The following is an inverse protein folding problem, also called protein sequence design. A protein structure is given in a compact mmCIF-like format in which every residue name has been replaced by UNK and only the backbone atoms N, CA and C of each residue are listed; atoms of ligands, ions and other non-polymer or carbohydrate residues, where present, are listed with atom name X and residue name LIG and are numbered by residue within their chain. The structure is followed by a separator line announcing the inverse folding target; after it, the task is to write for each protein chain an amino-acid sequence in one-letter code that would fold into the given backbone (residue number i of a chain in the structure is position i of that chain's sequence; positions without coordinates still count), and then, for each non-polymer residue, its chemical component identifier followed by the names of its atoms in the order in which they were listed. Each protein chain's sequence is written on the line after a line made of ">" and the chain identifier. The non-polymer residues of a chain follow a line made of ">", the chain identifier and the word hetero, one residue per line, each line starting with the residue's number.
data_IF_986400364206
#
_entry.id   IF_986400364206
#
_cell.length_a   1.000
_cell.length_b   1.000
_cell.length_c   1.000
_cell.angle_alpha   90.00
_cell.angle_beta   90.00
_cell.angle_gamma   90.00
#
_symmetry.space_group_name_H-M   'P 1'
#
loop_
_entity.id
_entity.type
_entity.pdbx_description
1 polymer ?
#
# COMPACT_ATOMS: atom_id res chain seq x y z
N UNK A 1 10.38 32.40 -7.69
CA UNK A 1 10.76 31.06 -7.81
C UNK A 1 9.65 30.74 -6.57
N UNK A 2 8.54 29.92 -7.01
CA UNK A 2 8.18 29.60 -6.20
C UNK A 2 8.91 28.38 -5.13
N UNK A 3 9.24 27.55 -5.04
CA UNK A 3 10.20 26.69 -4.80
C UNK A 3 11.59 27.21 -3.99
N UNK A 4 11.97 28.65 -4.10
CA UNK A 4 12.89 29.11 -3.31
C UNK A 4 11.94 30.14 -2.25
N UNK A 5 11.04 30.45 -2.21
CA UNK A 5 10.17 31.07 -1.80
C UNK A 5 10.16 29.98 -0.06
N UNK A 6 9.84 28.56 -0.60
CA UNK A 6 9.13 27.61 0.49
C UNK A 6 10.67 27.21 1.26
N UNK A 7 11.91 27.22 0.50
CA UNK A 7 13.67 26.50 1.31
C UNK A 7 13.30 27.69 2.32
N UNK A 8 13.78 29.44 1.83
CA UNK A 8 14.20 30.54 2.42
C UNK A 8 13.02 30.62 3.63
N UNK A 9 12.11 29.69 3.38
CA UNK A 9 10.66 29.80 4.34
C UNK A 9 11.21 28.74 5.55
N UNK A 10 12.37 27.59 5.36
CA UNK A 10 11.73 26.42 6.15
C UNK A 10 10.89 25.42 6.03
N UNK A 11 10.55 25.68 4.90
CA UNK A 11 8.94 24.77 4.95
C UNK A 11 9.46 23.33 3.51
N UNK A 12 11.11 23.59 3.83
CA UNK A 12 11.23 22.45 2.73
C UNK A 12 12.70 21.78 2.60
N UNK A 13 13.78 20.85 2.63
CA UNK A 13 14.24 20.41 2.20
C UNK A 13 14.86 20.05 0.66
N UNK A 14 15.81 20.60 0.06
CA UNK A 14 16.76 20.42 -1.27
C UNK A 14 16.76 18.64 -1.38
N UNK A 15 15.87 18.48 -2.96
CA UNK A 15 16.20 16.92 -2.81
C UNK A 15 17.51 16.31 -2.88
N UNK A 16 17.92 15.21 -2.28
CA UNK A 16 18.94 14.16 -3.09
C UNK A 16 19.29 13.98 -4.21
N UNK A 17 18.58 13.78 -5.26
CA UNK A 17 18.54 13.33 -7.00
C UNK A 17 17.46 14.13 -7.20
N UNK A 18 18.16 14.55 -8.40
CA UNK A 18 19.44 14.04 -9.27
C UNK A 18 20.33 14.96 -8.89
N UNK A 19 21.67 14.24 -8.75
CA UNK A 19 22.74 15.27 -8.05
C UNK A 19 23.46 16.83 -8.67
N UNK A 20 23.09 16.80 -9.99
CA UNK A 20 22.85 18.29 -10.24
C UNK A 20 21.83 18.79 -11.37
N UNK A 21 20.95 19.88 -10.76
CA UNK A 21 20.45 20.67 -11.76
C UNK A 21 20.46 22.21 -11.46
N UNK A 22 19.97 22.83 -12.63
CA UNK A 22 20.95 23.66 -12.71
C UNK A 22 20.73 25.43 -11.48
N UNK A 23 19.79 24.70 -10.42
CA UNK A 23 19.85 25.69 -9.60
C UNK A 23 20.02 24.82 -8.16
N UNK A 24 20.70 24.15 -8.05
CA UNK A 24 21.37 23.16 -6.88
C UNK A 24 21.89 24.46 -5.97
N UNK A 25 22.75 25.06 -6.02
CA UNK A 25 23.43 26.05 -5.63
C UNK A 25 22.34 27.28 -5.12
N UNK A 26 21.28 27.46 -5.96
CA UNK A 26 20.76 28.52 -4.93
C UNK A 26 19.62 28.32 -3.81
N UNK A 27 18.88 26.77 -4.66
CA UNK A 27 18.42 26.21 -3.03
C UNK A 27 19.24 25.73 -1.90
N UNK A 28 20.36 25.33 -2.19
CA UNK A 28 21.39 25.29 -0.97
C UNK A 28 21.93 26.22 0.13
N UNK A 29 21.64 27.36 -0.87
CA UNK A 29 21.57 28.45 -0.11
C UNK A 29 20.40 29.09 0.45
N UNK A 30 19.52 29.09 -0.29
CA UNK A 30 17.98 29.15 0.60
C UNK A 30 17.92 28.33 1.60
N UNK A 31 18.39 27.04 2.12
CA UNK A 31 17.70 26.24 3.00
C UNK A 31 19.23 26.01 4.11
N UNK A 32 20.19 26.72 3.89
CA UNK A 32 21.25 27.39 4.88
C UNK A 32 20.94 28.28 5.65
N UNK A 33 20.23 29.02 4.57
CA UNK A 33 19.72 30.31 5.38
C UNK A 33 18.60 30.06 6.61
N UNK A 34 17.61 29.48 6.02
CA UNK A 34 16.31 29.07 6.82
C UNK A 34 16.71 27.98 8.07
N UNK A 35 17.63 27.29 7.77
CA UNK A 35 18.50 26.40 9.31
C UNK A 35 19.47 27.59 9.71
N UNK A 36 20.50 28.30 9.84
CA UNK A 36 21.14 29.35 10.49
C UNK A 36 19.90 30.46 11.18
N UNK A 37 18.47 31.02 10.25
CA UNK A 37 17.45 31.47 11.32
C UNK A 37 16.57 30.64 11.99
N UNK A 38 16.93 29.78 11.74
CA UNK A 38 15.78 28.36 12.63
C UNK A 38 14.68 29.05 12.15
N UNK A 39 14.08 28.79 11.02
CA UNK A 39 12.19 28.99 10.48
C UNK A 39 12.12 27.74 10.20
N UNK A 40 10.85 27.70 10.38
CA UNK A 40 9.72 26.70 9.93
C UNK A 40 10.16 25.33 11.01
N UNK A 41 10.86 24.26 9.88
CA UNK A 41 10.99 23.03 9.97
C UNK A 41 12.25 22.90 10.74
N UNK A 42 12.81 23.69 10.66
CA UNK A 42 14.50 24.33 11.52
C UNK A 42 14.42 24.49 12.93
N UNK A 43 13.51 25.05 12.92
CA UNK A 43 12.77 25.65 14.30
C UNK A 43 12.92 24.64 15.55
N UNK A 44 13.34 23.40 15.77
CA UNK A 44 13.78 22.84 16.72
C UNK A 44 14.46 23.08 17.91
N UNK A 45 14.02 24.00 18.68
CA UNK A 45 14.36 24.01 20.31
C UNK A 45 14.30 22.65 19.92
N UNK A 46 15.90 22.42 21.41
CA UNK A 46 16.34 21.43 22.34
C UNK A 46 15.19 21.12 23.46
N UNK A 47 14.19 20.21 23.07
CA UNK A 47 13.33 19.95 24.23
C UNK A 47 14.11 18.22 24.39
N UNK A 48 14.56 18.30 25.01
CA UNK A 48 15.07 16.74 25.42
C UNK A 48 15.70 15.73 24.74
N UNK A 49 16.65 15.30 25.30
CA UNK A 49 17.88 14.16 24.68
C UNK A 49 16.92 12.89 24.23
N UNK A 50 16.79 12.52 22.87
CA UNK A 50 16.45 10.69 23.05
C UNK A 50 17.95 10.55 22.77
N UNK A 51 18.28 9.42 23.74
CA UNK A 51 19.65 8.77 23.73
C UNK A 51 18.87 7.86 22.29
N UNK A 52 20.46 8.04 21.38
CA UNK A 52 21.09 7.09 20.06
C UNK A 52 21.00 5.67 21.22
N UNK A 53 20.46 4.55 20.78
CA UNK A 53 20.08 2.80 21.02
C UNK A 53 20.00 2.53 19.87
N UNK A 54 21.05 2.68 18.71
CA UNK A 54 21.57 1.18 18.17
C UNK A 54 21.65 0.45 19.04
N UNK A 55 21.48 -0.85 18.85
CA UNK A 55 22.43 -2.14 19.37
C UNK A 55 21.13 -2.93 20.40
N UNK A 56 20.39 -3.71 19.94
CA UNK A 56 20.13 -5.64 20.24
C UNK A 56 20.57 -6.01 21.45
N UNK A 57 19.41 -6.93 21.41
CA UNK A 57 19.48 -7.94 22.41
C UNK A 57 18.14 -8.31 23.21
N UNK A 58 17.51 -9.54 23.94
CA UNK A 58 16.19 -9.76 23.29
C UNK A 58 15.71 -10.25 25.29
N UNK A 59 14.43 -9.84 24.94
CA UNK A 59 13.46 -9.88 26.09
C UNK A 59 12.93 -11.25 26.38
N UNK A 60 13.74 -12.16 27.21
CA UNK A 60 13.29 -12.44 28.62
C UNK A 60 12.43 -13.60 28.62
N UNK A 61 12.41 -14.60 27.99
CA UNK A 61 11.76 -15.50 29.53
C UNK A 61 10.12 -16.02 29.50
N UNK A 62 10.07 -17.21 28.85
CA UNK A 62 9.10 -18.05 29.17
C UNK A 62 8.75 -18.54 30.57
N UNK A 63 7.19 -18.09 30.77
CA UNK A 63 6.95 -19.64 31.55
C UNK A 63 5.85 -20.43 30.68
N UNK A 64 5.84 -21.83 30.65
CA UNK A 64 5.02 -22.41 29.83
C UNK A 64 3.58 -22.28 30.62
N UNK A 65 2.32 -22.30 30.36
CA UNK A 65 1.28 -23.44 30.80
C UNK A 65 0.97 -24.10 29.74
N UNK A 66 0.95 -25.51 30.30
CA UNK A 66 0.73 -26.73 29.44
C UNK A 66 -0.87 -26.53 29.35
N UNK A 67 -1.40 -27.73 28.21
CA UNK A 67 -2.61 -27.27 27.57
C UNK A 67 -3.97 -28.37 28.22
N UNK A 68 -4.80 -27.76 27.50
CA UNK A 68 -5.95 -28.64 27.97
C UNK A 68 -7.04 -28.20 28.88
N UNK A 69 -8.05 -27.27 28.46
CA UNK A 69 -9.43 -27.28 28.73
C UNK A 69 -10.03 -27.56 27.37
N UNK A 70 -10.93 -28.63 27.25
CA UNK A 70 -11.48 -28.89 25.98
C UNK A 70 -13.03 -28.22 26.15
N UNK A 71 -12.80 -27.07 25.25
CA UNK A 71 -14.28 -26.31 24.99
C UNK A 71 -14.89 -26.84 24.06
N UNK A 72 -15.90 -28.07 24.51
CA UNK A 72 -16.83 -28.29 23.27
C UNK A 72 -17.93 -27.30 24.14
N UNK A 73 -18.52 -26.88 23.29
CA UNK A 73 -19.92 -25.63 23.69
C UNK A 73 -20.20 -24.72 23.35
N UNK A 74 -19.78 -23.92 21.80
CA UNK A 74 -20.09 -22.87 21.62
C UNK A 74 -20.80 -23.61 20.36
N UNK A 75 -21.83 -23.58 20.09
CA UNK A 75 -22.31 -23.70 18.42
C UNK A 75 -22.31 -22.27 17.62
N UNK A 76 -21.06 -21.42 17.30
CA UNK A 76 -21.17 -20.64 16.59
C UNK A 76 -21.09 -20.76 15.30
N UNK A 77 -22.48 -20.31 14.40
CA UNK A 77 -22.45 -20.86 13.04
C UNK A 77 -21.08 -19.98 12.40
N UNK A 78 -20.10 -21.20 11.50
CA UNK A 78 -19.23 -20.68 10.73
C UNK A 78 -18.97 -19.40 10.11
N UNK A 79 -18.41 -18.47 10.24
CA UNK A 79 -18.42 -16.89 9.34
C UNK A 79 -19.01 -17.40 8.09
N UNK A 80 -19.85 -17.06 7.42
CA UNK A 80 -20.09 -17.18 6.14
C UNK A 80 -19.79 -16.45 5.44
N UNK A 81 -17.87 -17.09 5.08
CA UNK A 81 -17.34 -16.97 3.81
C UNK A 81 -17.57 -17.94 2.92
N UNK A 82 -18.17 -18.94 2.96
CA UNK A 82 -18.76 -20.12 1.69
C UNK A 82 -19.99 -18.73 1.59
N UNK A 83 -20.36 -18.62 -0.01
CA UNK A 83 -21.40 -18.14 -0.54
C UNK A 83 -22.42 -19.64 -0.52
N UNK A 84 -23.01 -19.45 0.56
CA UNK A 84 -24.44 -20.91 0.91
C UNK A 84 -25.27 -19.52 1.07
N UNK A 85 -25.44 -18.73 0.16
CA UNK A 85 -26.77 -17.73 -0.17
C UNK A 85 -27.03 -17.37 -1.22
N UNK A 86 -28.15 -18.33 -1.88
CA UNK A 86 -28.62 -18.34 -3.06
C UNK A 86 -28.99 -16.96 -3.64
N UNK A 87 -27.78 -16.64 -4.09
CA UNK A 87 -28.42 -14.62 -5.06
C UNK A 87 -27.10 -14.92 -5.85
N UNK A 88 -27.00 -15.22 -6.59
CA UNK A 88 -25.58 -15.21 -7.80
C UNK A 88 -25.45 -13.51 -7.96
N UNK A 89 -24.42 -13.30 -6.92
CA UNK A 89 -24.14 -11.62 -6.67
C UNK A 89 -22.99 -11.96 -6.97
N UNK A 90 -21.72 -11.37 -8.01
CA UNK A 90 -20.65 -11.02 -7.93
C UNK A 90 -20.59 -9.64 -7.05
N UNK A 91 -19.22 -10.17 -6.03
CA UNK A 91 -18.98 -9.68 -5.18
C UNK A 91 -19.09 -7.99 -5.46
N UNK A 92 -18.64 -7.11 -6.33
CA UNK A 92 -18.02 -6.13 -6.86
C UNK A 92 -19.28 -5.67 -7.37
N UNK A 93 -20.64 -6.20 -7.71
CA UNK A 93 -21.61 -5.99 -8.84
C UNK A 93 -22.92 -5.78 -7.58
N UNK A 94 -22.97 -6.79 -7.10
CA UNK A 94 -24.58 -7.17 -6.22
C UNK A 94 -25.10 -7.86 -7.63
N UNK A 95 -24.99 -8.06 -8.03
CA UNK A 95 -25.32 -8.78 -8.95
C UNK A 95 -25.28 -10.29 -10.22
N UNK A 96 -25.63 -10.79 -10.81
CA UNK A 96 -25.26 -11.91 -11.61
C UNK A 96 -23.79 -11.74 -12.49
N UNK A 97 -23.67 -10.31 -12.58
CA UNK A 97 -23.11 -9.34 -13.61
C UNK A 97 -21.47 -10.01 -13.44
N UNK A 98 -19.91 -10.72 -13.87
CA UNK A 98 -18.83 -10.26 -13.19
C UNK A 98 -18.35 -9.12 -14.02
N UNK A 99 -17.96 -8.27 -12.99
CA UNK A 99 -17.53 -6.99 -13.10
C UNK A 99 -15.64 -7.17 -13.05
N UNK A 100 -14.84 -7.75 -12.51
CA UNK A 100 -13.37 -8.04 -12.42
C UNK A 100 -13.01 -8.28 -13.46
N UNK A 101 -12.48 -7.59 -14.12
CA UNK A 101 -11.70 -7.88 -15.44
C UNK A 101 -9.68 -8.58 -15.32
N UNK A 102 -10.11 -9.87 -15.93
CA UNK A 102 -8.50 -10.48 -15.50
C UNK A 102 -7.72 -10.18 -17.15
N UNK A 103 -6.74 -9.33 -16.97
CA UNK A 103 -5.63 -9.29 -18.30
C UNK A 103 -4.71 -10.23 -17.86
N UNK A 104 -3.95 -10.85 -19.18
CA UNK A 104 -2.90 -11.84 -18.99
C UNK A 104 -1.92 -11.37 -19.88
N UNK A 105 -1.12 -11.02 -19.54
CA UNK A 105 0.08 -10.40 -20.15
C UNK A 105 0.79 -11.39 -20.70
N UNK A 106 0.69 -11.69 -22.32
CA UNK A 106 1.51 -12.62 -22.80
C UNK A 106 3.17 -12.66 -22.92
N UNK A 107 3.20 -11.11 -23.15
CA UNK A 107 4.74 -11.13 -22.88
C UNK A 107 5.71 -11.17 -21.37
N UNK A 108 5.10 -11.06 -20.32
CA UNK A 108 5.49 -11.29 -19.15
C UNK A 108 4.97 -13.02 -18.49
N UNK A 109 4.13 -13.45 -19.27
CA UNK A 109 3.02 -14.12 -18.36
C UNK A 109 2.31 -13.77 -17.01
N UNK A 110 2.21 -12.56 -16.37
CA UNK A 110 1.47 -11.90 -15.26
C UNK A 110 0.08 -12.22 -15.30
N UNK A 111 -0.45 -12.92 -14.37
CA UNK A 111 -2.05 -12.94 -14.40
C UNK A 111 -2.56 -11.89 -13.77
N UNK A 112 -3.17 -10.39 -14.35
CA UNK A 112 -3.38 -9.69 -13.44
C UNK A 112 -4.96 -9.16 -13.36
N UNK A 113 -5.53 -9.20 -12.26
CA UNK A 113 -6.98 -8.93 -11.97
C UNK A 113 -7.22 -7.28 -12.09
N UNK A 114 -8.27 -6.28 -12.62
CA UNK A 114 -8.76 -5.34 -11.93
C UNK A 114 -9.91 -5.43 -11.56
N UNK A 115 -10.07 -4.82 -10.37
CA UNK A 115 -11.49 -4.28 -9.45
C UNK A 115 -12.00 -3.22 -10.25
N UNK A 116 -13.47 -2.75 -10.02
CA UNK A 116 -13.81 -1.87 -10.34
C UNK A 116 -13.43 -0.65 -9.95
N UNK A 117 -13.36 -0.82 -8.59
CA UNK A 117 -12.27 0.76 -8.20
C UNK A 117 -11.05 0.45 -8.71
N UNK A 118 -10.53 -0.42 -9.53
CA UNK A 118 -9.31 0.16 -9.81
C UNK A 118 -9.04 1.40 -10.71
N UNK A 119 -8.12 2.06 -10.37
CA UNK A 119 -7.82 2.81 -11.15
C UNK A 119 -7.07 2.95 -12.44
N UNK A 120 -6.97 1.54 -13.10
CA UNK A 120 -6.48 0.78 -14.29
C UNK A 120 -7.82 0.59 -14.71
N UNK A 121 -8.93 0.29 -14.02
CA UNK A 121 -9.99 -0.32 -14.85
C UNK A 121 -10.60 0.10 -16.10
N UNK A 122 -10.96 1.23 -16.16
CA UNK A 122 -11.17 1.75 -17.41
C UNK A 122 -10.06 1.86 -18.62
N UNK A 123 -9.28 1.44 -18.20
CA UNK A 123 -7.76 1.33 -19.50
C UNK A 123 -7.99 -0.61 -19.80
N UNK A 124 -8.06 -1.19 -19.23
CA UNK A 124 -8.05 -2.26 -19.00
C UNK A 124 -9.09 -2.97 -20.01
N UNK A 125 -8.85 -3.92 -21.24
CA UNK A 125 -9.46 -3.84 -22.21
C UNK A 125 -9.22 -5.39 -22.18
N UNK A 126 -10.43 -6.18 -21.98
CA UNK A 126 -9.93 -7.91 -21.76
C UNK A 126 -10.58 -8.49 -23.21
N UNK A 127 -9.83 -9.39 -23.76
CA UNK A 127 -9.32 -10.40 -25.06
C UNK A 127 -9.54 -11.28 -24.54
N UNK A 128 -10.79 -12.47 -24.54
CA UNK A 128 -10.55 -13.79 -24.24
C UNK A 128 -10.13 -14.52 -25.45
N UNK A 129 -9.57 -14.16 -26.54
CA UNK A 129 -8.48 -14.63 -27.58
C UNK A 129 -7.28 -15.16 -26.67
N UNK A 130 -6.64 -13.97 -25.85
CA UNK A 130 -5.37 -13.72 -25.26
C UNK A 130 -5.25 -14.70 -23.80
N UNK A 131 -6.57 -15.05 -23.34
CA UNK A 131 -6.16 -15.92 -22.44
C UNK A 131 -7.15 -15.11 -21.01
N UNK A 132 -7.52 -14.04 -21.67
CA UNK A 132 -8.10 -12.70 -20.21
C UNK A 132 -10.04 -13.43 -20.47
N UNK A 133 -10.14 -12.98 -18.65
CA UNK A 133 -11.20 -13.44 -18.45
C UNK A 133 -11.95 -12.10 -17.00
N UNK A 134 -13.61 -12.94 -17.07
CA UNK A 134 -14.06 -11.86 -16.16
C UNK A 134 -14.12 -13.30 -14.82
N UNK A 135 -13.97 -12.13 -13.85
CA UNK A 135 -14.37 -12.68 -12.75
C UNK A 135 -15.57 -11.91 -11.76
N UNK A 136 -16.76 -13.20 -10.87
CA UNK A 136 -17.25 -12.37 -10.20
C UNK A 136 -16.51 -12.37 -8.51
N UNK A 137 -15.75 -12.48 -8.04
CA UNK A 137 -15.34 -12.70 -6.56
C UNK A 137 -13.38 -12.84 -7.00
N UNK A 138 -12.79 -11.76 -6.04
CA UNK A 138 -11.35 -11.88 -6.07
C UNK A 138 -10.83 -13.12 -5.43
N UNK A 139 -11.70 -13.57 -4.62
CA UNK A 139 -10.76 -15.04 -4.02
C UNK A 139 -10.90 -16.05 -5.19
N UNK A 140 -11.95 -15.95 -6.34
CA UNK A 140 -11.76 -16.55 -7.22
C UNK A 140 -10.76 -16.48 -8.35
N UNK A 141 -10.54 -15.17 -8.54
CA UNK A 141 -9.42 -14.75 -9.36
C UNK A 141 -7.66 -15.61 -8.70
N UNK A 142 -7.86 -15.06 -7.46
CA UNK A 142 -6.71 -15.39 -6.76
C UNK A 142 -6.58 -17.02 -6.43
N UNK A 143 -7.19 -17.36 -6.41
CA UNK A 143 -7.17 -19.02 -6.50
C UNK A 143 -7.03 -19.57 -7.88
N UNK A 144 -6.97 -18.47 -8.71
CA UNK A 144 -6.50 -19.23 -10.13
C UNK A 144 -5.02 -18.67 -10.57
N UNK A 145 -4.63 -18.13 -9.47
CA UNK A 145 -3.33 -17.98 -9.45
C UNK A 145 -3.12 -16.11 -10.40
N UNK A 146 -4.22 -15.49 -10.37
CA UNK A 146 -4.21 -14.10 -10.45
C UNK A 146 -4.36 -13.50 -9.52
N UNK A 147 -3.15 -12.00 -9.80
CA UNK A 147 -2.63 -10.85 -8.53
C UNK A 147 -3.51 -9.53 -8.85
N UNK A 148 -3.89 -8.89 -7.39
CA UNK A 148 -4.12 -7.61 -8.16
C UNK A 148 -3.26 -7.19 -8.45
N UNK A 149 -3.58 -5.97 -9.39
CA UNK A 149 -3.06 -5.34 -10.25
C UNK A 149 -2.88 -4.12 -8.83
N UNK A 150 -1.42 -3.60 -8.36
CA UNK A 150 -1.52 -2.68 -7.84
C UNK A 150 -1.33 -1.52 -8.48
N UNK A 151 -2.01 -0.29 -8.33
CA UNK A 151 -1.82 1.17 -8.52
C UNK A 151 -1.44 1.50 -7.25
#
# INVERSE_FOLDING_TARGET
>A
MVNLKLLSGGWGEVAQFPASFEKFEEFFKAESLARTDSRGIWSVETSSPVPSSSEATPQISRPTPSPTQNFVGGTLPARPGSPSGSGGGCEFSGSDTPVIKGNVDQRSGELLYHVPESLFYSTTVVEPGQGDRWFCTEAEAQALGWERSKR
#
